data_IF_284369596700
#
_entry.id   IF_284369596700
#
_cell.length_a   1.000
_cell.length_b   1.000
_cell.length_c   1.000
_cell.angle_alpha   90.00
_cell.angle_beta   90.00
_cell.angle_gamma   90.00
#
_symmetry.space_group_name_H-M   'P 1'
#
loop_
_entity.id
_entity.type
_entity.pdbx_description
1 polymer ?
#
# COMPACT_ATOMS: atom_id res chain seq x y z
N UNK A 1 21.04 2.33 -13.66
CA UNK A 1 19.37 1.51 -13.35
C UNK A 1 19.10 0.63 -11.64
N UNK A 2 19.09 1.72 -10.59
CA UNK A 2 19.41 1.59 -9.34
C UNK A 2 17.73 0.20 -9.46
N UNK A 3 16.68 0.30 -10.28
CA UNK A 3 15.47 0.02 -9.78
C UNK A 3 15.73 -1.73 -10.56
N UNK A 4 16.26 -1.23 -11.96
CA UNK A 4 16.83 -2.34 -12.44
C UNK A 4 17.52 -3.37 -12.30
N UNK A 5 19.01 -2.98 -11.32
CA UNK A 5 19.27 -4.09 -10.52
C UNK A 5 19.36 -4.31 -9.30
N UNK A 6 18.05 -4.12 -8.88
CA UNK A 6 17.70 -4.42 -7.13
C UNK A 6 17.50 -5.81 -6.94
N UNK A 7 16.82 -5.96 -7.93
CA UNK A 7 16.22 -8.02 -8.49
C UNK A 7 17.08 -8.46 -9.49
N UNK A 8 17.64 -9.08 -9.60
CA UNK A 8 18.46 -9.84 -11.01
C UNK A 8 16.60 -11.30 -11.12
N UNK A 9 17.02 -10.95 -11.88
CA UNK A 9 15.45 -11.64 -12.43
C UNK A 9 15.96 -12.77 -13.34
N UNK A 10 16.31 -14.09 -12.69
CA UNK A 10 16.63 -15.91 -13.18
C UNK A 10 16.95 -15.95 -14.35
N UNK A 11 17.70 -15.52 -15.34
CA UNK A 11 18.31 -15.73 -16.51
C UNK A 11 17.45 -16.30 -17.32
N UNK A 12 16.28 -16.64 -18.01
CA UNK A 12 15.24 -16.42 -18.72
C UNK A 12 16.05 -17.80 -19.74
N UNK A 13 15.48 -19.46 -19.30
CA UNK A 13 15.48 -20.78 -19.87
C UNK A 13 15.13 -20.37 -20.73
N UNK A 14 15.14 -21.23 -22.13
CA UNK A 14 15.32 -20.89 -23.34
C UNK A 14 13.83 -21.82 -23.90
N UNK A 15 13.16 -21.90 -22.53
CA UNK A 15 11.69 -22.81 -22.93
C UNK A 15 10.59 -21.66 -23.35
N UNK A 16 10.28 -22.29 -24.59
CA UNK A 16 8.98 -21.60 -25.21
C UNK A 16 8.29 -21.00 -24.23
N UNK A 17 8.11 -19.27 -24.21
CA UNK A 17 7.30 -19.20 -23.67
C UNK A 17 5.81 -18.96 -24.16
N UNK A 18 4.50 -20.34 -23.73
CA UNK A 18 3.33 -19.63 -23.70
C UNK A 18 3.38 -18.58 -22.77
N UNK A 19 2.28 -17.48 -23.74
CA UNK A 19 2.43 -16.16 -23.43
C UNK A 19 1.02 -16.33 -22.20
N UNK A 20 1.48 -16.33 -20.71
CA UNK A 20 0.34 -16.05 -20.20
C UNK A 20 0.17 -15.09 -20.03
N UNK A 21 -1.64 -14.81 -20.30
CA UNK A 21 -2.47 -13.49 -20.18
C UNK A 21 -1.76 -13.27 -18.94
N UNK A 22 -1.38 -12.42 -18.55
CA UNK A 22 -1.01 -11.66 -16.95
C UNK A 22 -2.57 -11.05 -17.17
N UNK A 23 -3.33 -11.87 -15.73
CA UNK A 23 -4.47 -10.79 -15.35
C UNK A 23 -3.86 -9.54 -14.46
N UNK A 24 -4.82 -8.66 -14.29
CA UNK A 24 -4.53 -7.15 -13.35
C UNK A 24 -4.34 -7.84 -12.62
N UNK A 25 -3.20 -7.40 -11.73
CA UNK A 25 -2.81 -7.04 -9.95
C UNK A 25 -3.57 -6.33 -9.77
N UNK A 26 -3.52 -6.82 -7.87
CA UNK A 26 -4.10 -5.64 -7.07
C UNK A 26 -3.98 -4.48 -7.03
N UNK A 27 -2.54 -3.93 -7.37
CA UNK A 27 -1.88 -3.25 -7.02
C UNK A 27 -2.07 -2.55 -8.32
N UNK A 28 -1.77 -2.47 -9.36
CA UNK A 28 -2.64 -1.86 -10.28
C UNK A 28 -4.23 -1.20 -10.41
N UNK A 29 -4.88 -1.96 -9.91
CA UNK A 29 -6.34 -1.85 -9.51
C UNK A 29 -6.28 -0.32 -8.45
N UNK A 30 -5.05 -0.87 -7.11
CA UNK A 30 -5.10 -0.11 -6.27
C UNK A 30 -4.99 1.86 -6.75
N UNK A 31 -3.56 1.25 -7.90
CA UNK A 31 -3.23 2.58 -8.66
C UNK A 31 -4.15 3.73 -9.27
N UNK A 32 -4.93 2.67 -10.43
CA UNK A 32 -6.00 3.47 -11.26
C UNK A 32 -6.90 3.85 -10.11
N UNK A 33 -7.60 3.21 -9.18
CA UNK A 33 -8.33 3.89 -8.04
C UNK A 33 -7.75 5.06 -7.39
N UNK A 34 -6.67 5.06 -7.00
CA UNK A 34 -6.17 5.93 -6.12
C UNK A 34 -5.86 7.24 -7.21
N UNK A 35 -5.80 7.45 -8.76
CA UNK A 35 -5.40 8.03 -9.41
C UNK A 35 -7.03 9.18 -9.70
N UNK A 36 -8.04 7.91 -9.74
CA UNK A 36 -9.40 8.63 -10.25
C UNK A 36 -10.08 9.09 -8.99
N UNK A 37 -9.88 8.31 -7.49
CA UNK A 37 -10.70 9.06 -6.46
C UNK A 37 -9.40 10.39 -5.84
N UNK A 38 -8.57 10.72 -6.44
CA UNK A 38 -7.52 12.06 -6.42
C UNK A 38 -8.27 13.05 -7.49
N UNK A 39 -8.57 12.57 -8.49
CA UNK A 39 -9.40 13.72 -9.17
C UNK A 39 -10.70 13.94 -8.71
N UNK A 40 -11.49 13.16 -7.65
CA UNK A 40 -12.63 13.66 -7.53
C UNK A 40 -12.24 14.34 -6.21
N UNK A 41 -11.39 14.09 -5.20
CA UNK A 41 -11.30 14.21 -3.91
C UNK A 41 -9.92 15.24 -3.76
N UNK A 42 -9.78 16.76 -3.61
CA UNK A 42 -8.14 17.20 -3.20
C UNK A 42 -7.80 17.15 -1.94
N UNK A 43 -8.63 16.61 -1.03
CA UNK A 43 -7.94 16.17 0.29
C UNK A 43 -7.02 14.49 0.31
N UNK A 44 -7.13 13.91 -0.72
CA UNK A 44 -6.11 12.33 -0.68
C UNK A 44 -5.29 12.73 -0.96
N UNK A 45 -4.30 11.94 0.05
CA UNK A 45 -2.72 12.09 -0.40
C UNK A 45 -2.22 10.59 -0.12
N UNK A 46 -1.12 10.52 -1.04
CA UNK A 46 -0.45 9.19 -1.39
C UNK A 46 0.71 9.15 -0.15
N UNK A 47 1.11 8.21 0.59
CA UNK A 47 2.07 8.35 1.61
C UNK A 47 3.07 6.59 0.91
N UNK A 48 4.33 6.68 0.61
CA UNK A 48 4.71 5.34 0.76
C UNK A 48 6.41 5.11 1.07
N UNK A 49 6.50 4.34 1.79
CA UNK A 49 7.99 4.12 2.37
C UNK A 49 8.98 3.33 1.13
N UNK A 50 9.46 4.23 0.01
CA UNK A 50 10.53 3.40 -0.78
C UNK A 50 9.73 2.27 -2.06
N UNK A 51 8.34 2.31 -1.48
CA UNK A 51 7.68 1.49 -2.66
C UNK A 51 6.88 2.01 -4.24
N UNK A 52 7.27 3.05 -4.58
CA UNK A 52 6.33 3.74 -5.18
C UNK A 52 6.05 2.70 -6.71
N UNK A 53 7.05 1.86 -6.39
CA UNK A 53 6.82 1.11 -7.98
C UNK A 53 5.86 -0.56 -7.73
N UNK A 54 6.29 -1.06 -6.67
CA UNK A 54 6.08 -1.94 -6.15
C UNK A 54 4.45 -1.84 -5.61
N UNK A 55 3.78 -0.95 -5.13
CA UNK A 55 2.96 -0.72 -5.00
C UNK A 55 1.66 0.56 -5.26
N UNK A 56 2.39 0.63 -6.73
CA UNK A 56 1.31 0.94 -7.93
C UNK A 56 1.53 2.40 -7.94
N UNK A 57 2.14 3.43 -7.69
CA UNK A 57 2.05 4.68 -7.50
C UNK A 57 2.51 5.47 -8.32
N UNK A 58 3.23 4.71 -9.36
CA UNK A 58 3.90 5.71 -10.22
C UNK A 58 3.22 6.54 -11.12
N UNK A 59 1.99 5.88 -11.69
CA UNK A 59 1.08 7.39 -12.50
C UNK A 59 0.53 8.38 -11.49
N UNK A 60 0.58 7.98 -9.79
CA UNK A 60 -0.15 8.86 -8.72
C UNK A 60 1.04 9.98 -8.94
N UNK A 61 2.06 9.45 -8.37
CA UNK A 61 3.27 10.41 -8.76
C UNK A 61 3.65 11.31 -9.63
N UNK A 62 3.31 11.33 -10.68
CA UNK A 62 3.16 11.51 -11.91
C UNK A 62 2.32 12.65 -11.82
N UNK A 63 0.82 12.67 -11.50
CA UNK A 63 -0.04 13.38 -12.23
C UNK A 63 -0.51 14.55 -10.67
N UNK A 64 0.18 13.60 -9.76
CA UNK A 64 -0.34 14.43 -8.48
C UNK A 64 0.74 14.79 -7.58
N UNK A 65 1.96 15.06 -7.90
CA UNK A 65 3.10 15.26 -7.02
C UNK A 65 3.42 16.07 -5.97
N UNK A 66 2.45 17.07 -5.96
CA UNK A 66 2.31 17.36 -4.56
C UNK A 66 1.42 17.08 -3.78
N UNK A 67 0.74 16.12 -3.64
CA UNK A 67 0.08 15.25 -3.02
C UNK A 67 0.61 13.81 -2.92
N UNK A 68 1.79 13.51 -3.58
CA UNK A 68 2.42 12.59 -3.01
C UNK A 68 4.03 12.56 -2.05
N UNK A 69 4.09 11.52 -1.72
CA UNK A 69 5.07 11.36 -0.43
C UNK A 69 5.80 9.92 -0.32
N UNK A 70 7.12 10.26 -0.65
CA UNK A 70 7.65 9.53 -0.52
C UNK A 70 8.86 9.15 0.38
N UNK A 71 8.67 8.69 1.94
CA UNK A 71 9.47 8.90 3.16
C UNK A 71 10.59 7.93 3.19
N UNK A 72 11.53 7.47 2.47
CA UNK A 72 11.94 6.40 2.25
C UNK A 72 12.00 5.07 2.77
N UNK A 73 13.29 4.29 3.27
CA UNK A 73 12.64 3.22 4.55
C UNK A 73 12.74 4.15 5.68
N UNK A 74 11.27 4.35 5.70
CA UNK A 74 11.02 5.25 7.47
C UNK A 74 9.63 4.78 7.57
N UNK A 75 9.47 3.11 8.01
CA UNK A 75 7.74 3.09 7.99
C UNK A 75 7.20 3.62 9.20
N UNK A 76 7.83 3.75 10.47
CA UNK A 76 7.49 4.75 11.18
C UNK A 76 6.95 6.05 11.04
N UNK A 77 7.83 6.75 10.44
CA UNK A 77 7.70 8.16 9.83
C UNK A 77 6.32 8.28 8.81
N UNK A 78 6.30 7.20 8.49
CA UNK A 78 4.58 7.05 7.26
C UNK A 78 3.86 6.88 7.71
N UNK A 79 3.11 6.22 8.88
CA UNK A 79 2.15 6.25 10.05
C UNK A 79 2.20 7.96 10.53
N UNK A 80 3.28 8.13 11.21
CA UNK A 80 2.97 9.39 11.97
C UNK A 80 2.75 10.59 10.88
N UNK A 81 3.35 10.90 9.86
CA UNK A 81 2.95 11.60 8.55
C UNK A 81 1.63 11.73 8.41
N UNK A 82 0.83 10.16 8.41
CA UNK A 82 -0.35 9.85 7.78
C UNK A 82 -1.28 10.31 9.16
N UNK A 83 -1.02 10.39 10.17
CA UNK A 83 -1.76 10.86 11.31
C UNK A 83 -1.90 12.47 11.49
N UNK A 84 -0.83 13.13 11.35
CA UNK A 84 -0.67 14.29 11.52
C UNK A 84 -1.52 14.89 10.09
N UNK A 85 -1.29 14.10 8.94
CA UNK A 85 -2.15 14.66 8.00
C UNK A 85 -3.48 14.56 8.10
N UNK A 86 -3.54 13.57 8.77
CA UNK A 86 -4.90 13.15 9.11
C UNK A 86 -5.90 14.23 10.46
N UNK A 87 -5.21 15.22 10.86
CA UNK A 87 -5.56 15.72 12.25
C UNK A 87 -5.73 17.12 11.23
N UNK A 88 -5.38 17.61 10.55
CA UNK A 88 -5.44 18.83 8.94
C UNK A 88 -6.50 18.16 8.32
N UNK A 89 -7.12 17.45 8.72
CA UNK A 89 -8.70 17.15 7.92
C UNK A 89 -7.99 16.69 6.47
N UNK A 90 -6.62 16.15 6.32
CA UNK A 90 -6.22 15.37 4.82
C UNK A 90 -6.73 14.00 4.80
N UNK A 91 -6.82 13.43 3.84
CA UNK A 91 -7.23 11.73 3.76
C UNK A 91 -6.24 10.86 3.10
N UNK A 92 -5.24 11.05 3.94
CA UNK A 92 -4.14 9.99 3.85
C UNK A 92 -4.74 8.81 3.47
N UNK A 93 -3.80 7.84 2.03
CA UNK A 93 -3.44 6.78 1.75
C UNK A 93 -2.18 5.94 2.18
N UNK A 94 -1.72 5.27 2.93
CA UNK A 94 -0.77 5.04 3.15
C UNK A 94 -0.16 3.46 2.61
N UNK A 95 0.49 3.30 1.44
CA UNK A 95 0.43 2.09 0.41
C UNK A 95 2.21 1.47 1.27
N UNK A 96 1.74 0.49 1.79
CA UNK A 96 3.04 -0.23 2.66
C UNK A 96 2.93 -1.80 2.33
N UNK A 97 4.16 -2.82 2.03
CA UNK A 97 3.79 -3.75 2.22
C UNK A 97 3.11 -4.57 3.75
N UNK A 98 2.99 -5.56 3.89
CA UNK A 98 3.05 -6.16 5.28
C UNK A 98 3.87 -6.51 5.95
N UNK A 99 4.79 -7.08 5.44
CA UNK A 99 5.94 -6.77 6.28
C UNK A 99 6.78 -5.66 6.96
N UNK A 100 6.54 -4.57 6.25
CA UNK A 100 7.36 -3.48 6.83
C UNK A 100 6.15 -2.35 7.72
N UNK A 101 4.69 -2.77 7.22
CA UNK A 101 3.89 -2.39 8.57
C UNK A 101 4.21 -2.74 9.96
N UNK A 102 5.03 -3.82 9.82
CA UNK A 102 5.30 -4.65 11.20
C UNK A 102 6.46 -3.29 11.88
N UNK A 103 7.16 -2.76 11.25
CA UNK A 103 8.02 -1.83 11.88
C UNK A 103 7.24 -0.14 12.49
N UNK A 104 5.97 -0.42 11.88
CA UNK A 104 5.43 1.32 12.44
C UNK A 104 3.66 0.36 13.02
N UNK A 105 4.19 -0.41 13.65
CA UNK A 105 2.77 -1.15 14.70
C UNK A 105 2.50 0.04 15.86
N UNK A 106 3.68 0.44 16.54
CA UNK A 106 3.13 1.06 17.61
C UNK A 106 2.64 2.56 17.06
N UNK A 107 3.27 3.23 16.24
CA UNK A 107 2.23 4.62 15.13
C UNK A 107 0.90 4.23 15.06
N UNK A 108 0.88 2.76 14.17
CA UNK A 108 -0.43 2.64 14.04
C UNK A 108 -1.53 2.56 15.13
N UNK A 109 -1.22 2.33 16.55
CA UNK A 109 -1.76 1.79 17.45
C UNK A 109 -2.06 3.40 18.01
N UNK A 110 -0.89 4.07 18.46
CA UNK A 110 -0.32 5.42 18.89
C UNK A 110 -0.95 6.24 18.40
N UNK A 111 -0.74 6.94 17.11
CA UNK A 111 -0.70 8.13 16.60
C UNK A 111 -2.55 7.57 15.81
N UNK A 112 -2.66 6.59 15.21
CA UNK A 112 -3.87 6.62 14.58
C UNK A 112 -4.98 5.97 14.98
N UNK A 113 -4.51 4.82 15.66
CA UNK A 113 -6.10 4.25 15.80
C UNK A 113 -6.53 4.53 17.51
N UNK A 114 -5.48 4.79 18.33
CA UNK A 114 -6.12 5.59 19.54
C UNK A 114 -7.05 6.87 19.27
N UNK A 115 -6.27 7.98 18.23
CA UNK A 115 -7.09 8.61 18.06
C UNK A 115 -8.55 8.39 17.38
N UNK A 116 -8.80 6.85 16.66
CA UNK A 116 -9.66 7.35 15.79
C UNK A 116 -9.67 7.98 14.55
N UNK A 117 -7.95 8.45 14.02
CA UNK A 117 -7.88 8.99 12.83
C UNK A 117 -8.58 8.51 11.56
N UNK A 118 -9.31 8.80 10.35
CA UNK A 118 -9.15 8.37 8.95
C UNK A 118 -8.12 8.16 8.12
N UNK A 119 -7.32 7.39 8.66
CA UNK A 119 -6.44 6.41 7.75
C UNK A 119 -6.53 5.64 7.09
N UNK A 120 -6.22 5.78 5.85
CA UNK A 120 -6.50 4.32 4.55
C UNK A 120 -5.44 3.47 4.67
N UNK A 121 -5.28 2.76 4.70
CA UNK A 121 -3.58 1.43 4.85
C UNK A 121 -4.17 0.49 3.45
N UNK A 122 -3.51 0.91 2.40
CA UNK A 122 -3.37 0.11 1.22
C UNK A 122 -2.26 -1.03 1.43
N UNK A 123 -2.49 -2.32 2.10
CA UNK A 123 -1.21 -3.19 2.82
C UNK A 123 -1.22 -4.04 1.33
N UNK A 124 -0.13 -4.61 1.02
CA UNK A 124 0.24 -5.04 -0.32
C UNK A 124 0.98 -6.27 0.31
N UNK A 125 0.81 -7.02 -0.69
CA UNK A 125 1.98 -8.36 -0.23
C UNK A 125 1.38 -9.40 0.59
N UNK A 126 -0.04 -9.17 1.21
CA UNK A 126 -0.06 -10.32 2.05
C UNK A 126 -0.55 -11.35 2.18
N UNK A 127 -0.05 -12.68 3.16
CA UNK A 127 -0.25 -13.83 2.75
C UNK A 127 1.41 -13.98 2.31
N UNK A 128 1.19 -15.32 2.07
CA UNK A 128 2.41 -15.78 1.21
C UNK A 128 2.95 -15.00 -0.13
N UNK A 129 4.21 -14.46 -0.04
CA UNK A 129 4.90 -14.02 -1.55
C UNK A 129 6.10 -14.27 -1.90
N UNK A 130 6.33 -16.17 -2.11
CA UNK A 130 6.76 -17.05 -2.98
C UNK A 130 8.24 -15.64 -3.65
N UNK A 131 8.12 -14.72 -4.42
CA UNK A 131 9.29 -14.25 -5.06
C UNK A 131 10.17 -13.51 -4.32
N UNK A 132 9.71 -12.86 -2.84
CA UNK A 132 10.37 -11.87 -2.62
C UNK A 132 11.25 -12.69 -1.41
N UNK A 133 11.02 -14.07 -1.02
CA UNK A 133 11.30 -15.10 -0.28
C UNK A 133 11.14 -14.40 1.15
N UNK A 134 11.57 -15.22 2.50
CA UNK A 134 11.43 -15.24 3.60
C UNK A 134 11.03 -14.29 4.68
N UNK A 135 11.48 -13.39 4.22
CA UNK A 135 11.55 -12.04 5.10
C UNK A 135 10.70 -10.95 4.13
N UNK A 136 9.71 -11.47 3.10
CA UNK A 136 8.69 -10.56 2.65
C UNK A 136 7.57 -11.30 2.94
N UNK A 137 7.39 -12.18 3.84
CA UNK A 137 5.89 -13.28 4.20
C UNK A 137 5.10 -11.75 4.71
N UNK A 138 4.13 -11.98 4.56
CA UNK A 138 2.79 -11.16 5.00
C UNK A 138 2.01 -11.72 6.17
N UNK A 139 2.55 -12.78 6.75
CA UNK A 139 1.76 -13.70 7.51
C UNK A 139 1.21 -13.15 8.83
N UNK A 140 1.66 -12.07 9.49
CA UNK A 140 0.97 -11.67 10.52
C UNK A 140 0.20 -10.57 10.80
N UNK A 141 -0.15 -9.49 9.70
CA UNK A 141 -1.21 -8.74 9.68
C UNK A 141 -2.38 -8.89 10.18
N UNK A 142 -3.01 -9.93 10.49
CA UNK A 142 -4.27 -9.70 10.22
C UNK A 142 -4.42 -10.21 11.88
N UNK A 143 -3.30 -11.00 12.40
CA UNK A 143 -3.29 -11.71 13.48
C UNK A 143 -2.93 -10.12 14.51
N UNK A 144 -2.10 -9.58 14.34
CA UNK A 144 -1.89 -7.81 14.94
C UNK A 144 -2.73 -7.07 14.99
N UNK A 145 -3.08 -6.74 13.85
CA UNK A 145 -4.02 -5.85 13.53
C UNK A 145 -5.07 -6.26 14.33
N UNK A 146 -6.04 -7.36 14.45
CA UNK A 146 -7.29 -7.47 14.44
C UNK A 146 -7.87 -6.86 16.16
N UNK A 147 -6.83 -6.92 17.09
CA UNK A 147 -7.18 -6.83 18.66
C UNK A 147 -6.81 -5.22 18.78
N UNK A 148 -6.41 -4.70 17.80
CA UNK A 148 -6.67 -3.29 18.01
C UNK A 148 -8.10 -2.50 18.01
N UNK A 149 -8.62 -2.02 18.66
CA UNK A 149 -9.79 -1.07 18.84
C UNK A 149 -9.82 0.22 17.53
N UNK A 150 -11.01 0.45 16.58
CA UNK A 150 -11.07 1.18 15.86
C UNK A 150 -10.24 1.09 14.27
N UNK A 151 -10.23 -0.16 14.34
CA UNK A 151 -9.85 -0.72 12.96
C UNK A 151 -10.81 -1.81 12.32
N UNK A 152 -10.81 -0.93 10.65
CA UNK A 152 -11.88 -2.27 10.24
C UNK A 152 -10.52 -3.01 9.17
N UNK A 153 -10.81 -4.63 9.20
CA UNK A 153 -10.38 -4.76 7.98
C UNK A 153 -10.61 -5.60 7.29
N UNK A 154 -10.48 -4.52 6.08
CA UNK A 154 -10.76 -5.57 4.28
C UNK A 154 -9.67 -6.44 3.55
N UNK A 155 -10.46 -7.55 3.10
CA UNK A 155 -9.92 -8.85 2.50
C UNK A 155 -10.49 -8.64 1.11
N UNK A 156 -10.20 -8.36 0.01
CA UNK A 156 -10.65 -8.46 -0.98
C UNK A 156 -10.96 -9.96 -1.97
N UNK A 157 -11.44 -10.48 -2.48
CA UNK A 157 -11.29 -12.02 -3.13
C UNK A 157 -11.36 -11.57 -4.79
N UNK A 158 -10.95 -10.63 -4.83
CA UNK A 158 -10.95 -10.08 -6.39
C UNK A 158 -11.09 -8.72 -7.14
N UNK A 159 -10.73 -8.25 -8.26
CA UNK A 159 -10.48 -7.13 -8.52
C UNK A 159 -11.64 -6.09 -8.53
N UNK A 160 -12.63 -6.24 -8.64
CA UNK A 160 -13.84 -6.01 -8.32
C UNK A 160 -14.10 -5.11 -7.08
N UNK A 161 -13.78 -6.28 -6.11
CA UNK A 161 -14.20 -6.13 -4.70
C UNK A 161 -13.05 -5.56 -4.26
N UNK A 162 -12.11 -4.93 -4.81
CA UNK A 162 -10.75 -4.73 -4.12
C UNK A 162 -11.26 -3.15 -4.44
N UNK A 163 -11.61 -2.83 -6.02
CA UNK A 163 -12.17 -1.27 -6.39
C UNK A 163 -13.12 -0.60 -5.12
N UNK A 164 -14.61 -1.55 -4.91
CA UNK A 164 -15.76 -1.37 -3.89
C UNK A 164 -15.12 -1.38 -2.44
N UNK A 165 -14.16 -2.34 -1.95
CA UNK A 165 -13.59 -2.01 -0.31
C UNK A 165 -12.76 -0.97 -0.30
N UNK A 166 -12.03 -0.37 -1.35
CA UNK A 166 -11.51 1.21 -1.50
C UNK A 166 -11.93 1.90 -1.43
N UNK A 167 -13.05 2.13 -2.35
CA UNK A 167 -14.49 3.19 -1.75
C UNK A 167 -14.88 3.54 -0.62
N UNK A 168 -15.50 2.19 0.18
CA UNK A 168 -15.77 2.06 0.98
C UNK A 168 -14.97 2.23 2.44
N UNK A 169 -13.78 1.86 2.61
CA UNK A 169 -12.83 2.35 3.18
C UNK A 169 -12.00 3.55 3.38
N UNK A 170 -12.31 4.81 2.24
CA UNK A 170 -11.81 5.97 2.02
C UNK A 170 -13.29 6.76 2.60
N UNK A 171 -14.46 6.31 2.33
CA UNK A 171 -15.58 7.16 3.10
C UNK A 171 -15.46 7.35 4.57
#
# INVERSE_FOLDING_TARGET
DPIGYHAINKIKSLKKQTEEVKGITYSQIFGEWLCYKAGKDNLLTAITPAMREGSGLVEFSKKFPDRYYDVAIAEQHSVSLAAGMACEGLKPVVAIYSTFLQRAYDQLIHDVALQNLNVLFAIDRAGLVGADGPTHQGAFDISYLRCIPNLVIMTPSDENITWKMLNTGFE
#
